data_IF_053394138520
#
_entry.id   IF_053394138520
#
_cell.length_a   1.000
_cell.length_b   1.000
_cell.length_c   1.000
_cell.angle_alpha   90.00
_cell.angle_beta   90.00
_cell.angle_gamma   90.00
#
_symmetry.space_group_name_H-M   'P 1'
#
loop_
_entity.id
_entity.type
_entity.pdbx_description
1 polymer ?
#
# COMPACT_ATOMS: atom_id res chain seq x y z
N UNK A 1 -24.04 -13.59 -1.38
CA UNK A 1 -23.23 -12.83 -2.32
C UNK A 1 -21.95 -13.43 -2.40
N UNK A 2 -21.89 -13.66 -3.34
CA UNK A 2 -20.41 -14.44 -4.24
C UNK A 2 -19.27 -14.06 -3.77
N UNK A 3 -18.32 -14.81 -3.15
CA UNK A 3 -17.16 -14.28 -3.14
C UNK A 3 -16.28 -14.30 -4.70
N UNK A 4 -15.50 -13.22 -4.87
CA UNK A 4 -15.18 -13.33 -6.02
C UNK A 4 -13.57 -14.20 -5.52
N UNK A 5 -13.80 -15.19 -5.97
CA UNK A 5 -12.34 -15.84 -5.82
C UNK A 5 -11.30 -15.37 -5.71
N UNK A 6 -10.80 -14.55 -6.52
CA UNK A 6 -9.89 -14.12 -7.38
C UNK A 6 -10.31 -12.47 -7.69
N UNK A 7 -9.38 -11.36 -7.52
CA UNK A 7 -9.15 -10.25 -7.62
C UNK A 7 -8.07 -10.40 -8.84
N UNK A 8 -8.45 -9.30 -10.13
CA UNK A 8 -7.24 -8.96 -10.92
C UNK A 8 -6.84 -7.92 -11.47
N UNK A 9 -4.99 -7.76 -10.40
CA UNK A 9 -4.96 -6.50 -10.69
C UNK A 9 -3.92 -6.29 -12.02
N UNK A 10 -4.05 -5.39 -12.83
CA UNK A 10 -2.68 -5.13 -13.76
C UNK A 10 -2.86 -6.49 -15.02
N UNK A 11 -3.39 -7.33 -14.66
CA UNK A 11 -3.83 -8.80 -15.89
C UNK A 11 -3.02 -9.96 -14.37
N UNK A 12 -2.80 -9.85 -13.46
CA UNK A 12 -1.94 -11.00 -12.50
C UNK A 12 -3.90 -11.05 -11.85
N UNK A 13 -3.37 -12.47 -11.21
CA UNK A 13 -4.64 -12.74 -10.67
C UNK A 13 -4.00 -13.28 -8.95
N UNK A 14 -4.95 -12.78 -8.41
CA UNK A 14 -4.82 -12.67 -6.75
C UNK A 14 -5.85 -13.31 -6.20
N UNK A 15 -5.48 -13.68 -5.24
CA UNK A 15 -6.64 -14.57 -4.17
C UNK A 15 -7.21 -13.63 -3.96
N UNK A 16 -8.18 -14.03 -3.42
CA UNK A 16 -9.29 -13.18 -2.42
C UNK A 16 -8.53 -12.78 -0.57
N UNK A 17 -8.48 -11.26 -0.85
CA UNK A 17 -7.71 -10.79 0.34
C UNK A 17 -8.42 -11.29 1.79
N UNK A 18 -9.21 -11.67 2.07
CA UNK A 18 -10.34 -12.20 3.24
C UNK A 18 -9.48 -13.60 3.02
N UNK A 19 -8.67 -14.02 2.22
CA UNK A 19 -8.28 -15.80 2.22
C UNK A 19 -6.95 -15.71 2.93
N UNK A 20 -6.41 -14.44 3.10
CA UNK A 20 -4.81 -14.86 3.11
C UNK A 20 -4.85 -14.14 4.97
N UNK A 21 -3.68 -14.61 5.41
CA UNK A 21 -3.46 -14.15 6.92
C UNK A 21 -2.54 -13.50 6.74
N UNK A 22 -3.12 -12.73 7.33
CA UNK A 22 -2.78 -10.85 7.70
C UNK A 22 -2.02 -11.18 9.89
N UNK A 23 -1.32 -10.31 9.50
CA UNK A 23 -0.28 -9.94 11.02
C UNK A 23 -0.03 -8.83 11.19
N UNK A 24 -0.34 -8.16 12.32
CA UNK A 24 -0.36 -6.38 12.67
C UNK A 24 1.43 -6.57 12.55
N UNK A 25 2.07 -5.76 12.02
CA UNK A 25 3.34 -5.43 11.87
C UNK A 25 3.43 -3.63 12.24
N UNK A 26 4.72 -3.65 13.07
CA UNK A 26 4.45 -1.95 13.41
C UNK A 26 5.49 -1.68 12.15
N UNK A 27 5.20 -0.53 12.02
CA UNK A 27 5.35 0.67 10.64
C UNK A 27 5.39 2.17 11.35
N UNK A 28 6.26 2.84 10.21
CA UNK A 28 6.61 4.20 11.01
C UNK A 28 5.46 4.69 10.41
N UNK A 29 4.84 5.94 10.86
CA UNK A 29 3.77 6.88 10.21
C UNK A 29 4.39 7.72 9.04
N UNK A 30 4.05 7.23 8.10
CA UNK A 30 4.35 8.38 7.00
C UNK A 30 2.99 9.46 7.26
N UNK A 31 3.00 10.32 7.61
CA UNK A 31 1.60 10.91 7.14
C UNK A 31 1.52 11.86 6.18
N UNK A 32 0.39 11.72 5.85
CA UNK A 32 0.54 11.86 4.31
C UNK A 32 -0.79 13.06 3.93
N UNK A 33 -0.87 14.02 2.96
CA UNK A 33 -1.44 15.42 2.56
C UNK A 33 -2.99 14.84 2.03
N UNK A 34 -3.80 15.67 1.97
CA UNK A 34 -5.30 15.09 0.57
C UNK A 34 -4.62 14.81 -0.61
N UNK A 35 -3.57 15.34 -1.23
CA UNK A 35 -3.03 14.83 -2.26
C UNK A 35 -2.04 13.83 -2.23
N UNK A 36 -1.38 13.86 -1.86
CA UNK A 36 -0.13 12.69 -1.46
C UNK A 36 -0.61 11.29 -1.19
N UNK A 37 -2.08 11.23 -0.24
CA UNK A 37 -2.99 10.29 -0.06
C UNK A 37 -3.53 9.61 -1.35
N UNK A 38 -4.55 10.76 -2.09
CA UNK A 38 -4.64 10.24 -3.12
C UNK A 38 -3.89 9.59 -4.54
N UNK A 39 -2.77 10.40 -4.65
CA UNK A 39 -1.37 10.11 -5.32
C UNK A 39 -1.31 8.55 -4.86
N UNK A 40 -0.99 8.34 -3.73
CA UNK A 40 -1.02 6.83 -3.60
C UNK A 40 -1.81 5.97 -3.60
N UNK A 41 -3.30 6.17 -3.56
CA UNK A 41 -4.17 5.05 -3.89
C UNK A 41 -4.37 5.17 -5.42
N UNK A 42 -4.05 6.42 -6.44
CA UNK A 42 -3.89 6.41 -7.77
C UNK A 42 -2.67 5.27 -8.53
N UNK A 43 -2.33 4.95 -7.93
CA UNK A 43 -1.00 3.42 -7.38
C UNK A 43 -0.80 3.61 -9.08
N UNK A 44 0.43 4.22 -10.03
CA UNK A 44 0.52 3.68 -11.44
C UNK A 44 1.28 2.56 -11.39
N UNK A 45 0.45 1.78 -13.06
CA UNK A 45 0.27 0.27 -13.27
C UNK A 45 2.07 -0.15 -13.10
N UNK A 46 3.18 -1.20 -12.55
CA UNK A 46 3.96 -1.18 -12.54
C UNK A 46 4.37 -1.44 -14.34
N UNK A 47 5.58 -0.22 -14.35
CA UNK A 47 6.69 -0.97 -15.41
C UNK A 47 7.74 -2.34 -14.71
N UNK A 48 8.32 -2.44 -16.36
CA UNK A 48 8.96 -4.07 -15.57
C UNK A 48 9.55 -3.80 -14.28
N UNK A 49 10.16 -2.70 -14.01
CA UNK A 49 11.28 -2.39 -13.14
C UNK A 49 10.03 -1.98 -11.74
N UNK A 50 9.06 -1.80 -11.85
CA UNK A 50 8.09 -1.43 -10.70
C UNK A 50 7.48 -2.75 -9.79
N UNK A 51 8.13 -2.80 -8.66
CA UNK A 51 7.99 -4.20 -8.30
C UNK A 51 6.58 -4.26 -7.61
N UNK A 52 5.89 -3.21 -6.91
CA UNK A 52 5.28 -3.02 -6.42
C UNK A 52 3.45 -2.16 -6.57
N UNK A 53 2.96 -2.87 -6.52
CA UNK A 53 1.19 -2.37 -6.81
C UNK A 53 0.54 -2.10 -5.81
N UNK A 54 0.15 -0.80 -5.98
CA UNK A 54 -0.43 -0.25 -4.17
C UNK A 54 -2.05 -0.76 -5.38
N UNK A 55 -3.21 -1.11 -4.66
CA UNK A 55 -4.36 -1.57 -4.67
C UNK A 55 -5.34 -0.90 -3.77
N UNK A 56 -6.13 0.04 -4.08
CA UNK A 56 -7.60 0.25 -3.40
C UNK A 56 -8.86 -1.06 -3.24
N UNK A 57 -9.09 -1.24 -2.15
CA UNK A 57 -10.14 -2.18 -1.98
C UNK A 57 -11.11 -2.38 -0.57
N UNK A 58 -12.16 -1.52 -0.86
CA UNK A 58 -12.84 -0.96 0.00
C UNK A 58 -12.26 -0.11 1.02
N UNK A 59 -12.06 0.05 2.37
CA UNK A 59 -11.30 0.98 2.94
C UNK A 59 -9.71 0.91 3.25
N UNK A 60 -9.36 0.17 2.54
CA UNK A 60 -7.96 -0.82 3.02
C UNK A 60 -7.23 -0.44 1.40
N UNK A 61 -5.80 0.14 1.88
CA UNK A 61 -4.76 -0.09 0.36
C UNK A 61 -3.95 -1.74 0.53
N UNK A 62 -4.04 -2.00 -0.02
CA UNK A 62 -2.75 -3.41 -0.52
C UNK A 62 -2.24 -3.31 -1.56
N UNK A 63 -0.60 -3.38 -1.12
CA UNK A 63 0.60 -3.78 -1.46
C UNK A 63 0.75 -5.00 -2.35
N UNK A 64 0.41 -4.83 -3.75
CA UNK A 64 0.86 -6.59 -4.04
C UNK A 64 2.03 -6.29 -5.00
N UNK A 65 2.54 -7.80 -5.22
CA UNK A 65 4.08 -8.03 -6.10
C UNK A 65 3.72 -9.56 -6.79
N UNK A 66 4.02 -9.80 -8.03
CA UNK A 66 4.09 -10.77 -8.90
C UNK A 66 3.24 -12.02 -8.15
N UNK A 67 1.98 -11.60 -8.02
CA UNK A 67 0.44 -12.46 -7.62
C UNK A 67 0.44 -12.77 -6.08
N UNK A 68 1.43 -12.53 -5.05
CA UNK A 68 1.31 -12.21 -4.07
C UNK A 68 0.80 -10.64 -3.35
N UNK A 69 -0.31 -10.80 -2.25
CA UNK A 69 -0.41 -9.53 -1.60
C UNK A 69 0.47 -9.87 -0.25
N UNK A 70 1.42 -8.44 -0.16
CA UNK A 70 2.38 -8.02 0.81
C UNK A 70 2.09 -7.49 2.09
N UNK A 71 1.54 -6.36 1.84
CA UNK A 71 0.62 -5.34 3.06
C UNK A 71 -0.55 -5.19 2.62
N UNK A 72 -1.29 -4.80 4.16
CA UNK A 72 -2.49 -4.18 3.78
C UNK A 72 -2.70 -3.40 4.91
N UNK A 73 -3.09 -2.40 4.69
CA UNK A 73 -3.01 -0.83 5.39
C UNK A 73 -3.75 0.10 5.25
N UNK A 74 -4.27 0.72 6.43
CA UNK A 74 -4.67 1.97 6.70
C UNK A 74 -4.70 3.05 6.90
N UNK A 75 -4.87 3.64 6.42
CA UNK A 75 -4.78 5.63 6.59
C UNK A 75 -6.59 5.71 6.90
N UNK A 76 -6.18 7.00 7.84
CA UNK A 76 -7.56 7.41 8.52
C UNK A 76 -7.18 9.17 8.56
N UNK A 77 -8.02 10.03 8.19
CA UNK A 77 -7.50 11.44 8.17
C UNK A 77 -7.91 12.12 9.92
N UNK A 78 -7.21 12.50 10.33
CA UNK A 78 -6.95 13.08 11.36
C UNK A 78 -7.59 14.77 12.02
N UNK A 79 -7.74 14.77 12.76
CA UNK A 79 -7.93 16.49 13.27
C UNK A 79 -6.99 17.77 12.63
N UNK A 80 -5.97 16.81 12.72
CA UNK A 80 -4.35 17.60 12.35
C UNK A 80 -4.95 18.60 10.21
N UNK A 81 -5.61 17.29 9.54
CA UNK A 81 -6.18 17.62 8.13
C UNK A 81 -5.31 16.81 7.34
N UNK A 82 -3.82 15.89 8.08
CA UNK A 82 -3.36 14.64 7.59
C UNK A 82 -4.15 13.45 7.48
N UNK A 83 -3.77 12.69 6.50
CA UNK A 83 -4.03 11.15 6.62
C UNK A 83 -2.74 10.41 7.41
N UNK A 84 -3.14 9.61 8.81
CA UNK A 84 -1.67 8.85 9.48
C UNK A 84 -2.38 7.75 9.21
N UNK A 85 -1.23 6.81 8.90
CA UNK A 85 -1.21 5.46 9.21
C UNK A 85 -2.20 4.63 10.66
N UNK A 86 -2.99 4.41 10.56
CA UNK A 86 -3.86 3.82 11.53
C UNK A 86 -3.90 2.21 11.79
N UNK A 87 -3.34 1.41 10.61
CA UNK A 87 -2.87 -0.10 10.65
C UNK A 87 -2.06 -0.63 9.30
N UNK A 88 -1.51 -1.31 9.69
CA UNK A 88 -0.73 -2.01 8.91
C UNK A 88 -0.55 -3.77 9.33
N UNK A 89 -0.83 -4.04 8.06
CA UNK A 89 -0.67 -5.44 8.51
C UNK A 89 0.28 -6.39 7.19
N UNK A 90 0.55 -7.39 7.28
CA UNK A 90 1.72 -7.80 6.50
C UNK A 90 1.30 -9.49 6.41
N UNK A 91 1.27 -9.80 5.07
CA UNK A 91 1.39 -11.04 4.95
C UNK A 91 2.89 -11.90 5.50
N UNK A 92 2.42 -13.21 5.22
CA UNK A 92 3.46 -14.09 5.36
C UNK A 92 4.34 -13.57 4.12
N UNK A 93 4.21 -13.32 2.87
CA UNK A 93 5.24 -13.23 1.90
C UNK A 93 5.94 -11.52 1.78
N UNK A 94 5.17 -10.65 2.95
CA UNK A 94 5.82 -9.62 2.81
C UNK A 94 6.58 -9.33 4.05
N UNK A 95 6.66 -10.36 4.90
CA UNK A 95 7.84 -10.00 6.52
C UNK A 95 9.09 -9.89 6.01
N UNK A 96 9.64 -8.96 7.12
CA UNK A 96 10.69 -8.28 6.96
C UNK A 96 11.32 -7.31 5.97
N UNK A 97 10.14 -6.45 5.15
CA UNK A 97 10.67 -5.46 4.41
C UNK A 97 9.03 -4.44 4.72
N UNK A 98 10.32 -2.77 5.08
CA UNK A 98 9.77 -1.55 4.87
C UNK A 98 8.83 -1.33 3.55
N UNK A 99 8.30 -2.39 3.23
CA UNK A 99 7.47 -1.67 1.84
C UNK A 99 7.17 -0.23 1.60
N UNK A 100 6.90 0.14 2.49
CA UNK A 100 6.35 1.60 2.22
C UNK A 100 7.66 2.57 2.62
N UNK A 101 8.52 2.54 2.40
CA UNK A 101 9.57 3.26 2.62
C UNK A 101 9.97 3.21 1.33
N UNK A 102 9.92 2.02 0.90
CA UNK A 102 11.04 1.27 -0.52
C UNK A 102 9.54 1.72 -1.30
N UNK A 103 8.59 1.83 -1.18
CA UNK A 103 7.61 2.59 -2.38
C UNK A 103 7.41 3.63 -2.40
N UNK A 104 7.30 4.66 -1.20
CA UNK A 104 7.51 6.16 -1.01
C UNK A 104 8.74 6.46 -1.84
N UNK A 105 10.26 5.82 -1.55
CA UNK A 105 11.08 6.13 -2.60
C UNK A 105 11.72 5.50 -3.78
N UNK A 106 11.37 4.50 -4.63
CA UNK A 106 11.14 3.97 -5.78
C UNK A 106 9.98 3.95 -6.62
N UNK A 107 8.61 3.84 -6.31
CA UNK A 107 7.26 4.01 -6.49
C UNK A 107 7.44 5.14 -7.37
N UNK A 108 6.50 5.11 -8.91
CA UNK A 108 6.84 5.75 -9.71
C UNK A 108 5.54 7.11 -9.52
N UNK A 109 5.45 7.93 -8.85
CA UNK A 109 4.02 8.54 -8.56
C UNK A 109 4.14 10.09 -9.04
N UNK A 110 2.76 10.72 -9.63
CA UNK A 110 2.91 12.13 -10.09
C UNK A 110 2.29 12.69 -9.23
N UNK A 111 2.28 13.50 -7.85
CA UNK A 111 3.72 13.94 -7.60
C UNK A 111 4.33 13.35 -7.10
N UNK A 112 5.71 13.24 -6.82
CA UNK A 112 6.52 12.21 -6.45
C UNK A 112 6.20 12.36 -4.85
N UNK A 113 5.85 10.72 -4.06
CA UNK A 113 5.84 10.80 -2.48
C UNK A 113 7.15 10.59 -2.04
N UNK A 114 8.13 11.08 -2.74
CA UNK A 114 9.44 11.17 -2.01
C UNK A 114 9.97 11.88 -0.60
N UNK A 115 8.97 13.19 -0.87
CA UNK A 115 8.82 13.94 -0.12
C UNK A 115 8.38 13.77 1.40
N UNK A 116 7.28 12.89 1.24
CA UNK A 116 6.94 11.93 2.51
C UNK A 116 7.64 11.29 3.47
N UNK A 117 8.56 10.73 2.65
CA UNK A 117 9.82 10.05 3.69
C UNK A 117 10.83 10.84 4.08
N UNK A 118 11.36 11.90 3.58
CA UNK A 118 11.89 13.05 4.27
C UNK A 118 11.54 13.89 4.60
N UNK A 119 10.25 13.98 5.42
CA UNK A 119 9.73 14.77 6.26
C UNK A 119 9.42 13.66 7.47
N UNK A 120 9.13 12.12 7.45
CA UNK A 120 9.70 11.08 8.23
C UNK A 120 11.03 10.70 9.18
N UNK A 121 11.90 11.65 8.46
CA UNK A 121 13.86 11.75 8.85
C UNK A 121 14.96 10.85 8.49
N UNK A 122 14.11 10.22 7.06
CA UNK A 122 14.74 9.33 6.23
C UNK A 122 15.16 9.90 5.27
#
# INVERSE_FOLDING_TARGET
MNKQDNIIIYGVQYPNPDSVHWEAEECIDFRLSSIEYRTLLQGYPPDWDCRYAPFQFQDWLYITRSGFWLKKIKYEKQEDGFYHLSRHLTSEKGRGHNLLLEIFCNGYFKPSLFEVVQRAGY
#
